data_IF_012524009744
#
_entry.id   IF_012524009744
#
_cell.length_a   1.000
_cell.length_b   1.000
_cell.length_c   1.000
_cell.angle_alpha   90.00
_cell.angle_beta   90.00
_cell.angle_gamma   90.00
#
_symmetry.space_group_name_H-M   'P 1'
#
loop_
_entity.id
_entity.type
_entity.pdbx_description
1 polymer ?
#
# COMPACT_ATOMS: atom_id res chain seq x y z
N UNK A 1 -38.27 16.29 38.17
CA UNK A 1 -38.15 15.47 36.95
C UNK A 1 -37.23 16.00 35.67
N UNK A 2 -36.26 16.22 36.17
CA UNK A 2 -35.42 16.83 34.92
C UNK A 2 -34.28 15.87 34.78
N UNK A 3 -34.12 14.87 35.71
CA UNK A 3 -32.96 14.43 36.04
C UNK A 3 -32.85 13.17 34.90
N UNK A 4 -33.62 12.35 35.03
CA UNK A 4 -33.91 11.56 33.83
C UNK A 4 -33.89 11.56 32.21
N UNK A 5 -34.28 13.05 32.00
CA UNK A 5 -34.00 13.35 31.00
C UNK A 5 -32.76 13.38 30.39
N UNK A 6 -32.13 14.37 31.46
CA UNK A 6 -30.58 14.42 31.12
C UNK A 6 -29.86 13.27 30.99
N UNK A 7 -29.96 12.16 31.43
CA UNK A 7 -29.14 11.27 31.64
C UNK A 7 -29.30 10.32 30.73
N UNK A 8 -30.70 10.06 30.22
CA UNK A 8 -31.10 9.48 28.89
C UNK A 8 -30.02 10.83 27.65
N UNK A 9 -29.85 11.77 27.53
CA UNK A 9 -29.44 12.22 26.27
C UNK A 9 -27.92 12.05 26.60
N UNK A 10 -27.39 12.05 27.74
CA UNK A 10 -26.08 11.57 27.95
C UNK A 10 -25.69 10.05 27.43
N UNK A 11 -26.49 9.41 28.13
CA UNK A 11 -26.35 7.98 27.40
C UNK A 11 -26.24 7.74 25.72
N UNK A 12 -27.29 8.39 25.32
CA UNK A 12 -27.49 8.71 24.03
C UNK A 12 -26.43 9.60 23.52
N UNK A 13 -25.64 10.41 23.79
CA UNK A 13 -24.80 11.22 23.16
C UNK A 13 -23.53 10.23 23.01
N UNK A 14 -23.33 9.96 24.69
CA UNK A 14 -21.84 8.74 24.71
C UNK A 14 -22.18 7.69 23.37
N UNK A 15 -23.50 6.78 23.31
CA UNK A 15 -22.73 6.46 22.31
C UNK A 15 -23.23 6.53 21.07
N UNK A 16 -23.32 7.66 20.55
CA UNK A 16 -22.79 7.70 19.42
C UNK A 16 -21.98 8.27 19.04
N UNK A 17 -21.37 9.26 20.41
CA UNK A 17 -20.02 9.67 20.11
C UNK A 17 -18.89 8.01 19.92
N UNK A 18 -19.24 7.42 20.92
CA UNK A 18 -18.50 6.23 20.29
C UNK A 18 -18.48 5.24 19.06
N UNK A 19 -19.68 5.06 18.88
CA UNK A 19 -19.94 4.93 17.37
C UNK A 19 -19.61 5.72 16.14
N UNK A 20 -19.39 6.96 16.17
CA UNK A 20 -18.48 8.16 15.53
C UNK A 20 -17.08 7.65 15.80
N UNK A 21 -16.47 7.41 16.91
CA UNK A 21 -15.18 7.54 16.88
C UNK A 21 -14.44 5.77 16.01
N UNK A 22 -15.74 4.69 16.39
CA UNK A 22 -15.39 3.21 16.00
C UNK A 22 -15.26 3.27 14.27
N UNK A 23 -16.85 4.06 13.82
CA UNK A 23 -16.35 4.37 12.34
C UNK A 23 -15.16 5.11 11.76
N UNK A 24 -14.67 5.91 12.39
CA UNK A 24 -13.50 6.49 12.16
C UNK A 24 -12.41 5.79 12.28
N UNK A 25 -12.33 5.08 13.12
CA UNK A 25 -11.44 4.37 13.09
C UNK A 25 -11.07 3.15 12.13
N UNK A 26 -12.29 2.86 12.15
CA UNK A 26 -12.33 1.69 11.14
C UNK A 26 -12.33 1.87 9.58
N UNK A 27 -12.36 3.33 9.45
CA UNK A 27 -12.50 3.78 8.10
C UNK A 27 -10.81 4.23 7.62
N UNK A 28 -9.80 4.32 8.51
CA UNK A 28 -8.81 4.95 8.59
C UNK A 28 -8.12 3.73 8.23
N UNK A 29 -8.02 2.43 9.35
CA UNK A 29 -7.56 1.23 9.30
C UNK A 29 -7.90 0.65 7.43
N UNK A 30 -9.20 0.63 7.35
CA UNK A 30 -9.49 0.37 6.16
C UNK A 30 -8.43 0.96 5.08
N UNK A 31 -8.36 2.20 4.88
CA UNK A 31 -7.36 2.97 4.01
C UNK A 31 -6.50 2.70 3.88
N UNK A 32 -5.48 2.43 5.33
CA UNK A 32 -4.40 2.03 5.25
C UNK A 32 -4.03 0.20 4.40
N UNK A 33 -5.22 -0.38 4.76
CA UNK A 33 -5.45 -1.69 4.42
C UNK A 33 -5.17 -1.68 2.77
N UNK A 34 -6.12 -0.89 2.43
CA UNK A 34 -5.90 -0.72 0.60
C UNK A 34 -4.85 -0.23 0.09
N UNK A 35 -4.38 0.45 0.82
CA UNK A 35 -3.19 1.47 0.28
C UNK A 35 -1.66 0.09 0.38
N UNK A 36 -1.79 -0.78 1.44
CA UNK A 36 -1.11 -1.67 1.72
C UNK A 36 -1.56 -3.23 0.43
N UNK A 37 -2.70 -3.16 -0.02
CA UNK A 37 -3.08 -4.30 -0.85
C UNK A 37 -2.44 -3.76 -2.22
N UNK A 38 -2.54 -2.39 -2.36
CA UNK A 38 -2.43 -1.50 -3.90
C UNK A 38 -0.74 -1.99 -3.77
N UNK A 39 -0.03 -1.48 -2.60
CA UNK A 39 1.57 -1.36 -2.90
C UNK A 39 1.97 -2.98 -3.60
N UNK A 40 1.73 -3.73 -2.74
CA UNK A 40 1.76 -5.86 -3.33
C UNK A 40 1.57 -5.58 -4.42
N UNK A 41 0.45 -5.37 -5.08
CA UNK A 41 -0.30 -5.77 -6.49
C UNK A 41 0.58 -4.64 -7.39
N UNK A 42 0.70 -3.32 -7.30
CA UNK A 42 1.76 -2.55 -8.11
C UNK A 42 3.20 -3.20 -8.00
N UNK A 43 3.77 -3.65 -7.10
CA UNK A 43 5.28 -4.46 -6.69
C UNK A 43 4.83 -5.62 -7.61
N UNK A 44 3.93 -6.14 -7.17
CA UNK A 44 4.04 -7.80 -8.25
C UNK A 44 4.18 -7.35 -9.95
N UNK A 45 3.41 -6.65 -10.20
CA UNK A 45 2.95 -6.02 -11.61
C UNK A 45 4.57 -5.26 -12.15
N UNK A 46 4.85 -4.61 -10.91
CA UNK A 46 6.41 -3.94 -11.75
C UNK A 46 7.54 -4.78 -11.72
N UNK A 47 7.31 -6.19 -10.85
CA UNK A 47 8.84 -6.99 -11.14
C UNK A 47 7.74 -8.02 -12.07
N UNK A 48 6.95 -8.40 -12.35
CA UNK A 48 6.88 -9.08 -13.70
C UNK A 48 7.10 -8.39 -15.05
N UNK A 49 6.61 -7.30 -14.66
CA UNK A 49 6.93 -6.42 -16.41
C UNK A 49 8.58 -5.79 -16.68
N UNK A 50 9.29 -5.93 -15.46
CA UNK A 50 10.98 -5.96 -15.27
C UNK A 50 11.40 -7.04 -15.74
N UNK A 51 10.82 -8.36 -15.15
CA UNK A 51 10.99 -9.62 -15.47
C UNK A 51 11.06 -9.94 -17.24
N UNK A 52 9.71 -9.38 -17.61
CA UNK A 52 9.70 -9.62 -18.73
C UNK A 52 10.58 -8.88 -20.07
N UNK A 53 11.19 -7.29 -19.24
CA UNK A 53 11.89 -6.93 -20.43
C UNK A 53 13.16 -7.60 -20.34
N UNK A 54 13.46 -7.98 -18.98
CA UNK A 54 14.92 -8.45 -18.42
C UNK A 54 15.09 -9.69 -19.71
N UNK A 55 14.39 -10.40 -19.58
CA UNK A 55 13.82 -11.67 -20.52
C UNK A 55 14.01 -10.94 -21.84
N UNK A 56 13.77 -10.22 -22.57
CA UNK A 56 14.03 -9.65 -23.83
C UNK A 56 15.28 -8.94 -23.90
N UNK A 57 16.26 -9.18 -23.17
CA UNK A 57 17.64 -8.05 -22.93
C UNK A 57 17.57 -7.12 -23.10
N UNK A 58 16.51 -6.49 -22.38
CA UNK A 58 16.37 -5.18 -22.27
C UNK A 58 16.13 -4.88 -20.46
N UNK A 59 16.95 -3.31 -19.83
CA UNK A 59 17.06 -3.21 -18.92
C UNK A 59 15.61 -3.16 -18.39
N UNK A 60 14.57 -3.91 -17.26
CA UNK A 60 13.87 -3.99 -16.46
C UNK A 60 13.51 -2.91 -15.34
N UNK A 61 14.63 -2.62 -14.78
CA UNK A 61 14.48 -1.45 -13.48
C UNK A 61 13.89 -0.18 -14.36
N UNK A 62 13.77 0.06 -15.27
CA UNK A 62 13.74 1.60 -15.81
C UNK A 62 11.91 1.32 -16.43
N UNK A 63 11.52 0.58 -16.89
CA UNK A 63 10.32 -0.23 -17.15
C UNK A 63 9.37 -0.28 -15.81
N UNK A 64 9.84 -1.30 -14.35
CA UNK A 64 9.48 -1.13 -13.10
C UNK A 64 8.84 0.30 -12.86
N UNK A 65 10.13 0.99 -13.12
CA UNK A 65 9.77 2.68 -12.47
C UNK A 65 8.98 3.37 -13.30
N UNK A 66 8.61 3.17 -14.27
CA UNK A 66 7.47 3.54 -15.52
C UNK A 66 6.40 2.68 -15.08
N UNK A 67 6.62 2.19 -14.84
CA UNK A 67 4.79 1.26 -14.46
C UNK A 67 4.32 1.83 -12.95
N UNK A 68 5.40 1.85 -11.98
CA UNK A 68 4.85 1.98 -10.39
C UNK A 68 4.64 3.61 -10.72
N UNK A 69 5.22 4.44 -11.54
CA UNK A 69 4.64 6.06 -11.29
C UNK A 69 3.69 5.98 -12.14
N UNK A 70 3.01 5.08 -13.15
CA UNK A 70 1.76 5.34 -13.71
C UNK A 70 0.72 4.73 -13.08
N UNK A 71 1.22 3.88 -11.92
CA UNK A 71 0.27 3.46 -10.70
C UNK A 71 0.07 4.36 -9.77
N UNK A 72 0.53 5.60 -9.57
CA UNK A 72 0.50 6.50 -8.51
C UNK A 72 1.74 5.83 -7.29
N UNK A 73 2.94 5.20 -7.89
CA UNK A 73 3.40 4.41 -6.51
C UNK A 73 5.26 5.30 -7.13
N UNK A 74 6.19 5.13 -6.42
CA UNK A 74 7.52 5.56 -6.53
C UNK A 74 8.29 4.40 -5.93
N UNK A 75 9.38 3.81 -7.08
CA UNK A 75 10.18 2.88 -6.89
C UNK A 75 10.99 3.36 -5.84
N UNK A 76 11.34 2.51 -4.33
CA UNK A 76 12.55 2.54 -3.42
C UNK A 76 13.67 2.38 -3.59
N UNK A 77 13.56 0.79 -4.29
CA UNK A 77 14.63 -0.03 -4.32
C UNK A 77 14.33 -1.18 -5.70
N UNK A 78 15.24 -1.36 -6.47
CA UNK A 78 15.55 -2.25 -7.87
C UNK A 78 16.41 -2.69 -7.98
N UNK A 79 16.74 -4.48 -7.67
CA UNK A 79 17.64 -4.82 -8.25
C UNK A 79 17.63 -6.05 -9.14
N UNK A 80 18.01 -5.97 -9.95
CA UNK A 80 18.40 -7.68 -10.98
C UNK A 80 19.50 -7.91 -10.99
N UNK A 81 19.39 -9.42 -10.26
CA UNK A 81 20.56 -9.96 -9.93
C UNK A 81 20.75 -11.59 -10.91
N UNK A 82 21.53 -12.05 -11.24
CA UNK A 82 21.66 -13.10 -12.66
C UNK A 82 21.87 -12.94 -14.03
N UNK A 83 22.22 -13.99 -14.87
CA UNK A 83 22.11 -13.98 -16.10
C UNK A 83 20.77 -13.93 -16.90
N UNK A 84 20.46 -13.67 -18.18
CA UNK A 84 19.10 -13.71 -18.94
C UNK A 84 18.37 -15.35 -18.62
N UNK A 85 18.96 -16.11 -18.39
CA UNK A 85 18.07 -17.67 -18.17
C UNK A 85 18.14 -17.70 -16.64
N UNK A 86 19.05 -17.59 -15.42
CA UNK A 86 18.95 -17.57 -14.36
C UNK A 86 18.79 -16.18 -13.71
N UNK A 87 17.95 -15.64 -13.27
CA UNK A 87 17.62 -14.56 -13.05
C UNK A 87 16.62 -14.37 -11.74
N UNK A 88 16.85 -13.15 -10.78
CA UNK A 88 15.69 -12.48 -10.22
C UNK A 88 15.57 -10.91 -10.36
N UNK A 89 14.65 -10.54 -10.61
CA UNK A 89 13.82 -8.98 -10.35
C UNK A 89 13.18 -8.67 -8.91
N UNK A 90 13.90 -7.87 -8.00
CA UNK A 90 13.17 -7.11 -6.88
C UNK A 90 12.78 -5.82 -6.76
N UNK A 91 11.66 -5.81 -6.61
CA UNK A 91 11.04 -4.40 -7.13
C UNK A 91 10.57 -4.06 -5.67
N UNK A 92 11.32 -3.12 -5.27
CA UNK A 92 10.01 -2.03 -3.74
C UNK A 92 9.30 -0.93 -4.35
N UNK A 93 8.44 -0.87 -3.90
CA UNK A 93 7.82 0.71 -4.47
C UNK A 93 6.95 1.01 -3.17
N UNK A 94 6.43 2.18 -2.95
CA UNK A 94 5.78 2.80 -2.00
C UNK A 94 5.00 4.01 -2.67
N UNK A 95 3.29 3.77 -2.16
CA UNK A 95 2.19 4.40 -2.44
C UNK A 95 1.79 5.28 -1.37
N UNK A 96 1.52 6.31 -1.54
CA UNK A 96 1.29 7.73 -0.77
C UNK A 96 -0.10 7.18 0.55
N UNK A 97 -0.32 7.73 1.07
CA UNK A 97 -1.59 7.19 2.24
C UNK A 97 -2.28 8.67 2.65
N UNK A 98 -3.03 9.26 1.76
CA UNK A 98 -3.84 9.79 2.62
C UNK A 98 -4.56 9.54 3.97
N UNK A 99 -3.89 9.87 5.15
CA UNK A 99 -4.45 9.83 5.95
C UNK A 99 -4.65 11.04 6.79
N UNK A 100 -5.64 11.60 7.56
CA UNK A 100 -6.29 12.55 8.15
C UNK A 100 -5.35 12.76 10.04
N UNK A 101 -4.68 11.84 10.08
CA UNK A 101 -4.44 11.24 11.57
C UNK A 101 -2.74 11.74 11.58
N UNK A 102 -2.71 12.58 12.76
CA UNK A 102 -1.07 13.00 13.08
C UNK A 102 -0.69 12.21 13.30
N UNK A 103 0.98 11.32 13.08
CA UNK A 103 1.44 10.60 13.84
C UNK A 103 1.69 9.16 12.99
N UNK A 104 0.69 9.10 12.00
CA UNK A 104 0.78 7.93 11.58
C UNK A 104 1.64 7.53 9.81
N UNK A 105 1.72 6.55 8.97
CA UNK A 105 2.67 6.38 8.39
C UNK A 105 2.14 6.99 7.08
N UNK A 106 2.59 8.12 6.14
CA UNK A 106 2.24 8.55 4.95
C UNK A 106 2.49 7.87 3.80
N UNK A 107 3.08 6.82 4.03
CA UNK A 107 3.29 5.58 2.78
C UNK A 107 3.28 4.32 3.02
N UNK A 108 2.36 3.60 2.27
CA UNK A 108 2.72 1.77 2.37
C UNK A 108 3.34 1.76 1.23
N UNK A 109 4.46 0.82 2.06
CA UNK A 109 5.39 -0.11 1.03
C UNK A 109 4.91 -1.41 0.70
N UNK A 110 5.03 -1.41 -0.34
CA UNK A 110 5.23 -3.37 -1.04
C UNK A 110 6.72 -3.75 -2.04
N UNK A 111 6.79 -4.53 -1.49
CA UNK A 111 8.00 -6.13 -2.64
C UNK A 111 7.37 -6.75 -3.22
N UNK A 112 7.87 -7.24 -4.21
CA UNK A 112 7.87 -8.49 -4.77
C UNK A 112 9.26 -8.93 -5.68
N UNK A 113 9.18 -9.69 -5.66
CA UNK A 113 10.26 -10.59 -6.46
C UNK A 113 9.75 -11.72 -8.43
N UNK A 114 10.47 -11.14 -8.97
CA UNK A 114 10.07 -12.19 -10.23
C UNK A 114 11.48 -13.05 -10.75
N UNK A 115 11.20 -14.22 -10.96
CA UNK A 115 12.42 -14.72 -11.52
C UNK A 115 12.69 -16.24 -10.91
N UNK A 116 13.48 -16.69 -11.06
CA UNK A 116 14.10 -17.60 -10.52
C UNK A 116 15.69 -17.92 -10.50
N UNK A 117 16.39 -18.21 -9.50
CA UNK A 117 17.59 -18.46 -9.24
C UNK A 117 17.37 -19.91 -9.30
N UNK A 118 18.12 -20.29 -10.40
CA UNK A 118 17.66 -22.30 -10.33
C UNK A 118 19.25 -22.70 -9.17
#
# INVERSE_FOLDING_TARGET
MNRERGAATLAVAGALLLLLVLTGAGSVIAGYLVAAQRARGTADLAAVSAAARHAAGAPGCPTAQRLAAAQGASVLRCTETGDTIDFVVSVEVAIPVDAPVPGLPTRATGRAHAGRLG
#
